data_IF_021356296098
#
_entry.id   IF_021356296098
#
_cell.length_a   1.000
_cell.length_b   1.000
_cell.length_c   1.000
_cell.angle_alpha   90.00
_cell.angle_beta   90.00
_cell.angle_gamma   90.00
#
_symmetry.space_group_name_H-M   'P 1'
#
loop_
_entity.id
_entity.type
_entity.pdbx_description
1 polymer ?
#
# COMPACT_ATOMS: atom_id res chain seq x y z
N UNK A 1 -31.21 37.01 -56.55
CA UNK A 1 -30.99 36.86 -57.95
C UNK A 1 -30.22 38.06 -58.82
N UNK A 2 -29.05 38.03 -58.94
CA UNK A 2 -28.22 37.26 -59.60
C UNK A 2 -26.79 37.99 -59.77
N UNK A 3 -25.78 36.77 -58.98
CA UNK A 3 -24.32 36.79 -59.83
C UNK A 3 -23.44 38.43 -60.11
N UNK A 4 -22.30 37.90 -59.46
CA UNK A 4 -20.90 38.96 -60.48
C UNK A 4 -19.90 37.75 -59.99
N UNK A 5 -19.43 37.14 -61.59
CA UNK A 5 -18.45 36.27 -61.19
C UNK A 5 -17.72 37.05 -62.16
N UNK A 6 -16.56 37.24 -61.80
CA UNK A 6 -15.23 37.67 -62.30
C UNK A 6 -13.86 37.14 -62.21
N UNK A 7 -13.28 36.32 -62.47
CA UNK A 7 -12.24 35.00 -62.74
C UNK A 7 -11.47 36.68 -62.94
N UNK A 8 -9.70 36.48 -62.80
CA UNK A 8 -8.87 36.40 -63.28
C UNK A 8 -7.66 36.29 -62.13
N UNK A 9 -6.58 35.33 -63.27
CA UNK A 9 -5.17 35.50 -62.93
C UNK A 9 -4.58 34.81 -61.74
N UNK A 10 -3.98 34.33 -61.38
CA UNK A 10 -2.89 33.73 -61.67
C UNK A 10 -2.06 31.94 -61.73
N UNK A 11 -2.32 31.23 -62.75
CA UNK A 11 -1.32 30.08 -62.95
C UNK A 11 0.19 30.57 -63.66
N UNK A 12 1.18 30.26 -62.80
CA UNK A 12 2.15 29.43 -63.51
C UNK A 12 3.17 28.66 -62.40
N UNK A 13 3.60 27.55 -62.87
CA UNK A 13 4.00 26.80 -62.19
C UNK A 13 5.79 27.40 -61.60
N UNK A 14 6.10 26.81 -60.43
CA UNK A 14 7.52 26.70 -60.55
C UNK A 14 7.93 25.71 -59.47
N UNK A 15 8.49 24.11 -60.00
CA UNK A 15 8.92 23.25 -60.04
C UNK A 15 10.13 22.79 -58.25
N UNK A 16 9.44 22.03 -57.79
CA UNK A 16 10.46 21.14 -56.69
C UNK A 16 10.67 22.24 -55.40
N UNK A 17 10.49 21.98 -54.14
CA UNK A 17 11.08 22.10 -52.87
C UNK A 17 10.75 21.15 -51.77
N UNK A 18 11.96 20.14 -51.75
CA UNK A 18 11.59 19.07 -50.83
C UNK A 18 11.58 19.81 -49.39
N UNK A 19 10.70 19.37 -48.65
CA UNK A 19 11.22 19.54 -47.47
C UNK A 19 9.91 18.36 -46.64
N UNK A 20 10.15 17.08 -46.39
CA UNK A 20 10.01 16.35 -45.29
C UNK A 20 10.08 17.01 -43.44
N UNK A 21 9.02 17.40 -43.45
CA UNK A 21 8.79 17.61 -41.60
C UNK A 21 7.64 17.00 -41.46
N UNK A 22 7.41 15.61 -41.13
CA UNK A 22 6.57 14.78 -40.34
C UNK A 22 6.40 15.98 -39.09
N UNK A 23 5.04 15.88 -39.25
CA UNK A 23 4.49 16.51 -37.99
C UNK A 23 3.65 15.21 -37.14
N UNK A 24 4.47 15.23 -36.04
CA UNK A 24 4.14 14.14 -35.27
C UNK A 24 2.77 14.03 -34.66
N UNK A 25 1.79 13.03 -34.99
CA UNK A 25 0.87 12.65 -34.93
C UNK A 25 0.89 12.54 -33.26
N UNK A 26 0.01 13.43 -32.39
CA UNK A 26 0.08 13.54 -30.82
C UNK A 26 -1.49 13.35 -30.89
N UNK A 27 -1.77 11.81 -30.76
CA UNK A 27 -2.89 11.18 -30.27
C UNK A 27 -2.52 10.57 -29.23
N UNK A 28 -2.55 10.98 -27.94
CA UNK A 28 -2.60 10.61 -26.70
C UNK A 28 -3.20 8.95 -26.53
N UNK A 29 -2.57 8.02 -26.75
CA UNK A 29 -3.08 6.94 -25.81
C UNK A 29 -3.20 7.65 -24.15
N UNK A 30 -4.22 7.14 -24.06
CA UNK A 30 -4.99 7.48 -22.72
C UNK A 30 -5.70 6.26 -22.06
N UNK A 31 -4.29 5.33 -21.73
CA UNK A 31 -4.38 4.54 -21.39
C UNK A 31 -4.51 5.14 -19.40
N UNK A 32 -5.52 4.90 -19.33
CA UNK A 32 -6.22 5.15 -18.06
C UNK A 32 -5.55 4.26 -17.02
N UNK A 33 -4.48 4.54 -16.71
CA UNK A 33 -3.39 3.75 -15.46
C UNK A 33 -3.76 5.16 -14.31
N UNK A 34 -5.16 4.43 -13.79
CA UNK A 34 -4.84 5.22 -12.08
C UNK A 34 -3.69 4.69 -11.82
N UNK A 35 -3.21 5.91 -11.35
CA UNK A 35 -1.97 6.01 -10.37
C UNK A 35 -2.31 5.53 -8.65
N UNK A 36 -3.35 4.42 -8.61
CA UNK A 36 -2.85 3.84 -7.66
C UNK A 36 -1.40 3.48 -7.93
N UNK A 37 -0.84 4.32 -7.18
CA UNK A 37 1.02 4.31 -6.52
C UNK A 37 0.89 3.16 -5.61
N UNK A 38 1.37 1.85 -6.16
CA UNK A 38 1.62 0.81 -5.69
C UNK A 38 2.89 1.34 -4.91
N UNK A 39 3.05 2.26 -3.89
CA UNK A 39 3.93 2.00 -3.01
C UNK A 39 4.24 0.71 -3.05
N UNK A 40 5.09 -0.02 -3.70
CA UNK A 40 5.72 -1.55 -3.29
C UNK A 40 5.62 -1.86 -1.88
N UNK A 41 4.65 -2.67 -1.71
CA UNK A 41 4.34 -3.49 -0.53
C UNK A 41 5.55 -3.85 -0.17
N UNK A 42 6.58 -3.33 0.13
CA UNK A 42 7.43 -4.41 1.12
C UNK A 42 7.01 -5.10 1.79
N UNK A 43 6.91 -6.14 1.33
CA UNK A 43 6.52 -7.56 2.50
C UNK A 43 7.14 -7.47 3.50
N UNK A 44 6.64 -7.09 4.55
CA UNK A 44 7.20 -6.51 5.69
C UNK A 44 7.12 -7.70 6.85
N UNK A 45 7.51 -8.83 6.63
CA UNK A 45 7.37 -9.95 7.44
C UNK A 45 7.62 -9.46 9.00
N UNK A 46 6.34 -9.61 9.93
CA UNK A 46 6.19 -9.72 11.25
C UNK A 46 6.07 -10.86 11.96
N UNK A 47 6.68 -10.65 13.64
CA UNK A 47 6.13 -12.02 14.38
C UNK A 47 4.72 -11.64 15.05
N UNK A 48 4.30 -12.84 14.80
CA UNK A 48 2.67 -12.49 16.42
C UNK A 48 2.57 -13.51 16.93
N UNK A 49 2.27 -13.63 18.22
CA UNK A 49 1.83 -15.53 19.02
C UNK A 49 0.87 -15.91 18.29
N UNK A 50 1.06 -17.27 18.53
CA UNK A 50 0.22 -18.26 17.50
C UNK A 50 -0.70 -18.09 18.00
N UNK A 51 -1.32 -17.94 19.72
CA UNK A 51 -2.73 -17.51 20.14
C UNK A 51 -3.33 -16.05 19.10
N UNK A 52 -2.65 -15.41 19.07
CA UNK A 52 -2.93 -13.60 18.87
C UNK A 52 -3.10 -13.52 17.15
N UNK A 53 -3.36 -14.77 16.38
CA UNK A 53 -2.83 -14.48 14.91
C UNK A 53 -3.86 -15.04 14.36
N UNK A 54 -4.53 -13.58 14.09
CA UNK A 54 -5.74 -13.21 13.30
C UNK A 54 -5.95 -12.56 11.87
N UNK A 55 -5.79 -13.65 10.98
CA UNK A 55 -5.52 -13.43 9.45
C UNK A 55 -6.48 -12.47 8.91
N UNK A 56 -6.36 -11.80 7.69
CA UNK A 56 -7.29 -10.60 7.13
C UNK A 56 -8.06 -10.27 7.71
N UNK A 57 -7.88 -10.02 8.92
CA UNK A 57 -8.24 -8.85 9.95
C UNK A 57 -7.88 -7.53 10.48
N UNK A 58 -8.18 -6.43 10.18
CA UNK A 58 -7.96 -5.39 9.94
C UNK A 58 -7.39 -4.90 11.98
N UNK A 59 -6.30 -4.12 12.10
CA UNK A 59 -5.84 -3.70 13.43
C UNK A 59 -5.40 -2.32 13.20
N UNK A 60 -5.23 -1.56 14.54
CA UNK A 60 -4.75 -0.11 14.07
C UNK A 60 -3.75 -0.37 15.43
N UNK A 61 -2.69 -0.15 15.37
CA UNK A 61 -1.46 0.44 15.73
C UNK A 61 -1.77 1.10 17.20
N UNK A 62 -2.12 0.68 18.97
CA UNK A 62 -2.12 1.45 19.27
C UNK A 62 -0.94 2.27 20.43
N UNK A 63 -0.05 1.70 20.36
CA UNK A 63 1.38 2.20 20.68
C UNK A 63 2.68 1.54 20.57
N UNK A 64 3.53 2.23 20.04
CA UNK A 64 4.81 1.60 19.89
C UNK A 64 5.69 0.67 21.79
N UNK A 65 6.17 0.06 21.70
CA UNK A 65 6.92 -0.92 23.12
C UNK A 65 7.99 -0.36 22.91
N UNK A 66 8.52 0.09 23.96
CA UNK A 66 9.77 0.28 24.43
C UNK A 66 10.95 -1.07 24.07
N UNK A 67 12.02 -0.63 23.80
CA UNK A 67 12.99 -1.11 23.18
C UNK A 67 13.25 -2.37 24.03
N UNK A 68 13.42 -2.07 25.59
CA UNK A 68 13.78 -2.99 26.40
C UNK A 68 12.54 -3.77 26.58
N UNK A 69 11.58 -3.57 26.47
CA UNK A 69 10.22 -4.49 26.94
C UNK A 69 10.14 -5.50 25.78
N UNK A 70 10.29 -4.94 24.48
CA UNK A 70 10.23 -5.68 22.50
C UNK A 70 11.82 -6.96 23.34
N UNK A 71 12.87 -6.92 23.34
CA UNK A 71 13.78 -7.56 23.48
C UNK A 71 13.64 -8.73 24.89
N UNK A 72 12.90 -8.06 25.89
CA UNK A 72 12.13 -9.20 27.05
C UNK A 72 11.32 -9.82 26.61
N UNK A 73 10.54 -9.46 25.45
CA UNK A 73 9.19 -10.25 24.91
C UNK A 73 9.72 -11.65 23.80
N UNK A 74 10.97 -11.01 23.12
CA UNK A 74 11.99 -12.39 22.29
C UNK A 74 12.78 -13.08 22.82
N UNK A 75 12.72 -12.98 24.45
CA UNK A 75 13.70 -13.64 25.13
C UNK A 75 13.03 -14.91 25.54
N UNK A 76 13.63 -16.18 26.17
CA UNK A 76 13.08 -17.04 26.41
C UNK A 76 12.84 -17.10 28.07
N UNK A 77 11.49 -17.50 28.38
CA UNK A 77 11.50 -17.38 29.74
C UNK A 77 13.00 -18.13 30.31
N UNK A 78 13.43 -17.04 31.38
CA UNK A 78 14.83 -17.34 32.01
C UNK A 78 16.12 -17.20 31.55
N UNK A 79 15.55 -16.33 30.46
CA UNK A 79 16.90 -15.50 29.66
C UNK A 79 17.74 -15.84 28.84
N UNK A 80 18.47 -15.23 27.90
CA UNK A 80 18.84 -15.65 26.23
C UNK A 80 18.10 -15.47 25.50
N UNK A 81 18.47 -15.78 23.93
CA UNK A 81 17.85 -15.47 22.71
C UNK A 81 17.11 -16.96 22.54
N UNK A 82 16.44 -16.87 21.41
CA UNK A 82 16.13 -18.43 20.61
C UNK A 82 17.05 -18.69 19.71
N UNK A 83 17.42 -19.58 19.14
CA UNK A 83 17.76 -19.69 17.99
C UNK A 83 17.97 -18.69 16.61
N UNK A 84 16.34 -18.25 16.58
CA UNK A 84 15.85 -17.91 15.65
C UNK A 84 16.09 -15.96 15.89
N UNK A 85 16.31 -16.21 16.74
CA UNK A 85 16.50 -14.42 16.99
C UNK A 85 17.76 -14.16 17.67
N UNK A 86 18.59 -14.12 16.50
CA UNK A 86 20.19 -13.65 17.15
C UNK A 86 20.19 -12.29 17.20
N UNK A 87 19.60 -11.74 17.27
CA UNK A 87 19.35 -10.52 17.49
C UNK A 87 17.91 -9.65 17.86
N UNK A 88 17.69 -9.50 18.99
CA UNK A 88 15.98 -9.09 19.31
C UNK A 88 16.13 -7.43 19.76
N UNK A 89 17.42 -7.36 20.00
CA UNK A 89 17.69 -5.55 19.68
C UNK A 89 17.30 -4.87 18.08
N UNK A 90 16.97 -5.96 17.11
CA UNK A 90 17.03 -5.04 15.76
C UNK A 90 15.26 -5.07 15.48
N UNK A 91 14.80 -5.91 16.16
CA UNK A 91 13.52 -5.71 16.36
C UNK A 91 12.18 -4.58 17.11
N UNK A 92 11.44 -3.68 16.08
CA UNK A 92 10.58 -2.92 17.03
C UNK A 92 8.93 -3.69 17.14
N UNK A 93 8.85 -3.54 18.19
CA UNK A 93 7.15 -4.15 19.37
C UNK A 93 6.69 -2.82 19.12
N UNK A 94 5.49 -3.17 18.93
CA UNK A 94 4.29 -2.51 18.97
C UNK A 94 3.40 -3.20 19.32
N UNK A 95 2.10 -2.70 20.45
CA UNK A 95 0.43 -2.73 20.71
C UNK A 95 -0.61 -2.53 19.41
N UNK A 96 -0.91 -3.56 19.50
CA UNK A 96 -1.99 -3.70 18.25
C UNK A 96 -3.15 -3.89 19.18
N UNK A 97 -4.76 -3.88 18.38
CA UNK A 97 -5.59 -3.90 18.38
C UNK A 97 -6.54 -4.34 17.09
N UNK A 98 -6.95 -5.35 17.28
CA UNK A 98 -8.20 -6.01 15.77
C UNK A 98 -8.96 -5.24 16.07
N UNK A 99 -9.94 -5.32 14.65
CA UNK A 99 -11.01 -4.54 14.84
C UNK A 99 -11.93 -5.58 14.67
N UNK A 100 -12.53 -6.68 15.11
CA UNK A 100 -14.00 -7.21 14.96
C UNK A 100 -14.49 -6.93 15.06
N UNK A 101 -15.43 -6.83 13.81
CA UNK A 101 -17.14 -6.68 13.57
C UNK A 101 -17.28 -6.14 12.14
N UNK A 102 -18.66 -6.12 11.69
CA UNK A 102 -19.30 -5.89 10.94
C UNK A 102 -19.47 -4.22 10.99
N UNK A 103 -17.76 -3.55 9.62
CA UNK A 103 -17.92 -2.49 9.47
C UNK A 103 -17.08 -1.32 11.06
N UNK A 104 -16.35 -2.09 11.97
CA UNK A 104 -15.08 -1.71 12.86
C UNK A 104 -15.97 -1.49 14.43
N UNK A 105 -17.31 -2.41 14.21
CA UNK A 105 -18.14 -2.30 15.53
C UNK A 105 -17.39 -2.84 17.02
N UNK A 106 -17.55 -2.23 17.74
CA UNK A 106 -16.96 -1.77 19.08
C UNK A 106 -17.12 -3.21 19.83
N UNK A 107 -17.51 -4.60 19.78
CA UNK A 107 -18.13 -5.57 20.43
C UNK A 107 -17.31 -6.60 20.57
N UNK A 108 -15.76 -6.56 19.91
CA UNK A 108 -14.90 -7.87 20.10
C UNK A 108 -13.54 -7.03 19.49
N UNK A 109 -12.42 -6.88 20.99
CA UNK A 109 -11.44 -5.72 21.00
C UNK A 109 -9.96 -6.97 21.41
N UNK A 110 -9.40 -7.29 20.70
CA UNK A 110 -8.25 -7.89 21.33
C UNK A 110 -7.00 -7.29 20.61
N UNK A 111 -6.41 -6.72 22.09
CA UNK A 111 -5.80 -6.35 21.89
C UNK A 111 -3.85 -7.01 22.32
N UNK A 112 -3.23 -7.34 21.23
CA UNK A 112 -2.04 -8.00 21.06
C UNK A 112 -0.25 -7.71 21.06
N UNK A 113 0.90 -8.04 20.62
CA UNK A 113 1.63 -7.71 20.63
C UNK A 113 1.87 -7.69 19.04
N UNK A 114 2.82 -7.25 17.81
CA UNK A 114 3.34 -7.13 17.19
C UNK A 114 4.74 -6.63 17.03
N UNK A 115 5.45 -7.93 16.41
CA UNK A 115 7.07 -7.46 16.30
C UNK A 115 7.32 -7.74 14.80
N UNK A 116 8.56 -6.39 14.39
CA UNK A 116 9.22 -6.28 13.47
C UNK A 116 10.41 -6.18 12.92
N UNK A 117 11.36 -6.41 12.07
CA UNK A 117 12.93 -6.51 11.68
C UNK A 117 12.52 -5.16 11.31
N UNK A 118 13.16 -3.85 11.73
CA UNK A 118 13.32 -2.79 10.81
C UNK A 118 11.88 -2.03 10.49
N UNK A 119 10.87 -2.44 11.19
CA UNK A 119 9.49 -2.25 10.89
C UNK A 119 9.41 -0.93 11.63
N UNK A 120 8.48 0.32 10.92
CA UNK A 120 8.11 1.06 11.33
C UNK A 120 6.71 1.88 10.95
N UNK A 121 5.94 1.03 12.40
CA UNK A 121 4.37 1.70 12.40
C UNK A 121 4.24 3.27 13.09
N UNK A 122 3.61 3.68 12.55
CA UNK A 122 3.46 4.89 13.40
C UNK A 122 1.78 4.26 14.38
N UNK A 123 1.55 5.44 15.38
CA UNK A 123 0.49 5.36 16.25
C UNK A 123 -0.87 5.98 15.35
N UNK A 124 -2.10 4.62 15.41
CA UNK A 124 -2.64 5.29 14.41
C UNK A 124 -2.97 4.46 13.23
N UNK A 125 -1.69 3.91 12.87
CA UNK A 125 -1.83 3.28 11.15
C UNK A 125 -2.82 2.03 11.37
N UNK A 126 -3.46 1.88 10.23
CA UNK A 126 -4.41 0.44 10.31
C UNK A 126 -3.58 -0.57 8.95
N UNK A 127 -3.22 -1.56 9.55
CA UNK A 127 -2.74 -2.08 8.75
C UNK A 127 -3.66 -4.17 9.02
N UNK A 128 -3.35 -4.96 8.33
CA UNK A 128 -3.62 -6.15 8.04
C UNK A 128 -2.81 -7.62 8.10
N UNK A 129 -2.86 -8.88 8.81
CA UNK A 129 -2.05 -9.36 8.40
C UNK A 129 -2.25 -10.09 7.17
N UNK A 130 -1.36 -10.92 6.28
CA UNK A 130 -1.74 -11.90 5.28
C UNK A 130 -2.29 -13.11 5.93
N UNK A 131 -3.15 -13.90 5.14
CA UNK A 131 -3.00 -15.35 5.65
C UNK A 131 -2.37 -16.40 5.69
N UNK A 132 -0.74 -15.75 4.65
CA UNK A 132 -0.04 -16.81 4.99
C UNK A 132 0.87 -16.65 6.13
N UNK A 133 1.36 -17.58 6.99
CA UNK A 133 1.96 -17.63 8.47
C UNK A 133 2.98 -19.19 8.06
N UNK A 134 4.14 -18.61 8.43
CA UNK A 134 4.81 -20.19 9.07
C UNK A 134 4.87 -19.83 10.52
N UNK A 135 5.57 -21.44 11.51
CA UNK A 135 6.05 -21.39 12.72
C UNK A 135 7.40 -20.76 12.66
N UNK A 136 7.39 -19.71 13.14
CA UNK A 136 8.77 -18.52 13.69
C UNK A 136 9.35 -19.35 14.09
N UNK A 137 8.93 -19.39 15.54
CA UNK A 137 9.63 -20.23 16.89
C UNK A 137 8.48 -20.50 17.96
N UNK A 138 8.40 -22.18 17.90
CA UNK A 138 8.07 -22.89 18.81
C UNK A 138 7.97 -22.81 20.15
N UNK A 139 9.35 -22.50 20.69
CA UNK A 139 9.47 -22.15 21.92
C UNK A 139 9.13 -20.53 22.78
N UNK A 140 9.14 -19.61 21.54
CA UNK A 140 8.46 -18.30 22.14
C UNK A 140 6.96 -18.52 21.45
N UNK A 141 6.32 -19.51 20.87
CA UNK A 141 4.88 -19.44 20.41
C UNK A 141 4.60 -18.28 19.13
N UNK A 142 5.94 -18.21 18.51
CA UNK A 142 5.60 -16.66 17.02
C UNK A 142 5.69 -17.51 15.80
N UNK A 143 4.68 -16.76 15.15
CA UNK A 143 4.23 -17.19 13.97
C UNK A 143 5.03 -15.88 12.94
N UNK A 144 5.61 -16.15 12.11
CA UNK A 144 6.23 -15.25 10.85
C UNK A 144 5.42 -15.18 9.77
N UNK A 145 4.54 -13.91 9.56
CA UNK A 145 3.68 -13.29 8.76
C UNK A 145 4.07 -12.22 7.68
N UNK A 146 2.98 -11.75 6.87
CA UNK A 146 3.40 -10.59 5.77
C UNK A 146 2.38 -9.60 6.55
N UNK A 147 2.52 -8.17 6.40
CA UNK A 147 1.99 -7.29 6.71
C UNK A 147 1.11 -7.18 5.49
N UNK A 148 -0.04 -7.61 5.17
CA UNK A 148 -1.21 -6.33 4.22
C UNK A 148 -0.67 -5.40 4.18
N UNK A 149 -1.31 -4.78 2.64
CA UNK A 149 -1.69 -3.04 2.59
C UNK A 149 -2.57 -2.59 3.14
N UNK A 150 -2.39 -1.18 3.46
CA UNK A 150 -3.32 -0.75 4.66
C UNK A 150 -5.23 -0.21 3.93
N UNK A 151 -6.25 -1.02 4.57
CA UNK A 151 -7.46 -1.13 4.67
C UNK A 151 -7.70 0.46 4.00
N UNK A 152 -7.25 1.36 2.58
CA UNK A 152 -7.93 2.41 2.34
C UNK A 152 -9.42 2.43 2.19
N UNK A 153 -9.99 3.46 3.39
CA UNK A 153 -11.37 3.35 3.04
C UNK A 153 -11.66 4.17 2.12
N UNK A 154 -12.24 3.59 1.49
CA UNK A 154 -12.56 4.70 -0.19
C UNK A 154 -13.10 5.54 -0.42
N UNK A 155 -12.40 6.48 -0.58
CA UNK A 155 -13.57 7.94 -0.89
C UNK A 155 -13.96 8.32 -2.03
N UNK A 156 -15.22 7.66 -1.80
CA UNK A 156 -15.99 8.26 -3.43
C UNK A 156 -15.61 9.77 -3.51
N UNK A 157 -14.96 10.13 -4.37
CA UNK A 157 -15.34 11.27 -4.74
C UNK A 157 -15.94 11.29 -6.49
N UNK A 158 -17.44 11.27 -6.36
CA UNK A 158 -18.33 12.28 -7.42
C UNK A 158 -17.56 12.45 -8.40
N UNK A 159 -17.16 11.79 -9.51
CA UNK A 159 -17.10 12.42 -10.72
C UNK A 159 -18.29 13.64 -11.02
N UNK A 160 -18.06 14.76 -10.85
CA UNK A 160 -18.97 15.73 -11.62
C UNK A 160 -18.69 15.95 -12.76
N UNK A 161 -19.25 15.19 -13.90
CA UNK A 161 -19.60 15.71 -15.24
C UNK A 161 -19.78 17.28 -15.62
N UNK A 162 -19.45 17.91 -16.11
CA UNK A 162 -19.48 18.84 -16.24
C UNK A 162 -19.72 18.82 -18.30
N UNK A 163 -20.87 18.70 -18.35
CA UNK A 163 -21.33 19.09 -19.88
C UNK A 163 -21.79 20.57 -19.87
N UNK A 164 -21.55 21.26 -20.58
CA UNK A 164 -22.04 22.42 -20.64
C UNK A 164 -22.35 22.46 -22.16
N UNK A 165 -23.26 22.70 -22.97
CA UNK A 165 -23.62 22.95 -24.36
C UNK A 165 -23.49 24.14 -24.76
#
# INVERSE_FOLDING_TARGET
MTESDTQEHVESEDRRSFMKKGALATGALALGLGSAGTAAAQNQNVLVYTYDYHPNVEFRVENSLEKATTVRLLQRPGGGNVPEISQPDNYNGYIIRYLLGQNGGSDAQITTFLFGDGLSLSQGDTRRLTGGASVFSSTLNLLSTDLGGSGGGGTTTTSGGNSSS
#
